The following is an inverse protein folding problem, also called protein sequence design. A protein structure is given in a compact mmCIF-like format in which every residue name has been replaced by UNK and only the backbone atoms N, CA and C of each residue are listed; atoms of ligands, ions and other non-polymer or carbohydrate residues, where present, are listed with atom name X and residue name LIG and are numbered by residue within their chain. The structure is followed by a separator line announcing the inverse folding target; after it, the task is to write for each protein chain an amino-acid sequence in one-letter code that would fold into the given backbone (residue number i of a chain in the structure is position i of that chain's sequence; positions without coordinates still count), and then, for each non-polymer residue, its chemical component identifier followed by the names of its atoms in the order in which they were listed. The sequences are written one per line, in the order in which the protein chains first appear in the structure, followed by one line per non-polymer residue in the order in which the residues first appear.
data_IF_644255905785
#
_entry.id   IF_644255905785
#
_cell.length_a   1.000
_cell.length_b   1.000
_cell.length_c   1.000
_cell.angle_alpha   90.00
_cell.angle_beta   90.00
_cell.angle_gamma   90.00
#
_symmetry.space_group_name_H-M   'P 1'
#
loop_
_entity.id
_entity.type
_entity.pdbx_description
1 polymer ?
#
# COMPACT_ATOMS: atom_id res chain seq x y z
N UNK A 1 -27.21 -7.20 12.21
CA UNK A 1 -26.68 -7.97 11.01
C UNK A 1 -26.27 -9.29 11.13
N UNK A 2 -26.51 -10.13 10.92
CA UNK A 2 -26.01 -11.98 10.29
C UNK A 2 -25.35 -12.05 9.38
N UNK A 3 -23.52 -12.69 9.65
CA UNK A 3 -23.20 -13.40 9.14
C UNK A 3 -23.24 -14.55 7.91
N UNK A 4 -22.45 -14.68 6.58
CA UNK A 4 -22.70 -16.12 5.89
C UNK A 4 -22.96 -17.27 6.82
N UNK A 5 -22.64 -17.64 8.39
CA UNK A 5 -22.10 -18.68 8.87
C UNK A 5 -23.86 -18.41 9.79
N UNK A 6 -24.64 -17.43 10.07
CA UNK A 6 -25.83 -17.05 10.89
C UNK A 6 -25.30 -15.96 12.42
N UNK A 7 -24.16 -15.85 12.47
CA UNK A 7 -23.58 -15.38 13.96
C UNK A 7 -23.86 -13.72 13.78
N UNK A 8 -24.29 -13.49 14.55
CA UNK A 8 -24.74 -12.15 14.89
C UNK A 8 -23.18 -11.18 14.45
N UNK A 9 -23.59 -10.30 13.74
CA UNK A 9 -22.09 -8.91 13.47
C UNK A 9 -22.37 -8.05 14.52
N UNK A 10 -21.50 -8.08 15.27
CA UNK A 10 -21.74 -6.48 16.40
C UNK A 10 -20.45 -6.01 16.26
N UNK A 11 -19.58 -6.18 15.04
CA UNK A 11 -18.59 -5.09 14.76
C UNK A 11 -18.14 -5.49 13.34
N UNK A 12 -17.93 -4.62 12.59
CA UNK A 12 -17.96 -4.24 11.02
C UNK A 12 -16.48 -3.34 11.00
N UNK A 13 -15.36 -4.18 10.13
CA UNK A 13 -13.85 -3.57 9.48
C UNK A 13 -14.35 -2.39 8.63
N UNK A 14 -14.07 -1.44 8.40
CA UNK A 14 -14.22 -0.41 6.61
C UNK A 14 -12.39 0.06 6.80
N UNK A 15 -11.84 -0.31 5.41
CA UNK A 15 -10.96 0.07 5.02
C UNK A 15 -11.16 1.36 4.14
N UNK A 16 -10.44 2.59 4.72
CA UNK A 16 -10.14 3.54 4.24
C UNK A 16 -9.21 3.71 3.40
N UNK A 17 -9.18 3.86 2.05
CA UNK A 17 -8.22 5.06 1.08
C UNK A 17 -7.21 6.20 1.80
N UNK A 18 -8.28 7.02 1.98
CA UNK A 18 -8.38 8.82 2.53
C UNK A 18 -7.52 9.03 3.84
N UNK A 19 -6.55 8.82 4.20
CA UNK A 19 -5.62 9.13 5.55
C UNK A 19 -7.06 10.47 6.35
N UNK A 20 -7.35 10.92 5.58
CA UNK A 20 -8.38 12.22 6.07
C UNK A 20 -9.45 11.95 6.44
N UNK A 21 -10.66 11.19 5.50
CA UNK A 21 -11.54 10.83 5.62
C UNK A 21 -11.53 9.84 7.06
N UNK A 22 -10.21 9.15 7.01
CA UNK A 22 -10.34 8.12 8.19
C UNK A 22 -10.44 9.08 9.46
N UNK A 23 -9.66 10.50 9.57
CA UNK A 23 -9.56 10.88 10.56
C UNK A 23 -10.97 11.98 11.13
N UNK A 24 -11.46 12.49 9.93
CA UNK A 24 -12.50 13.41 10.17
C UNK A 24 -13.74 11.87 10.85
N UNK A 25 -13.85 11.01 10.37
CA UNK A 25 -14.89 9.60 11.00
C UNK A 25 -14.44 9.22 12.84
N UNK A 26 -13.02 9.26 12.57
CA UNK A 26 -12.82 8.88 13.87
C UNK A 26 -12.96 9.96 14.74
N UNK A 27 -12.98 11.17 14.82
CA UNK A 27 -13.22 12.42 15.24
C UNK A 27 -14.26 12.81 16.26
N UNK A 28 -15.26 12.51 14.26
CA UNK A 28 -16.96 12.63 15.11
C UNK A 28 -17.58 11.01 15.75
N UNK A 29 -16.47 10.10 16.00
CA UNK A 29 -16.64 8.96 16.64
C UNK A 29 -18.36 7.93 16.27
N UNK A 30 -19.27 9.09 15.57
CA UNK A 30 -20.56 8.54 15.45
C UNK A 30 -20.83 8.74 14.11
N UNK A 31 -21.49 6.89 13.26
CA UNK A 31 -21.84 7.56 11.84
C UNK A 31 -23.39 6.83 11.83
N UNK A 32 -24.15 7.80 11.02
CA UNK A 32 -25.41 7.72 10.93
C UNK A 32 -25.65 6.93 9.51
N UNK A 33 -26.57 5.86 9.40
CA UNK A 33 -26.61 5.05 8.05
C UNK A 33 -28.59 4.87 8.40
N UNK A 34 -29.04 5.45 7.17
CA UNK A 34 -30.36 5.17 7.35
C UNK A 34 -30.98 5.19 8.81
N UNK A 35 -30.92 6.35 9.47
CA UNK A 35 -31.53 6.42 10.35
C UNK A 35 -31.08 5.70 11.75
N UNK A 36 -29.53 4.88 11.27
CA UNK A 36 -29.43 3.81 12.74
C UNK A 36 -27.92 4.58 12.30
N UNK A 37 -27.59 5.16 13.67
CA UNK A 37 -26.28 5.40 14.16
C UNK A 37 -25.14 4.15 14.93
N UNK A 38 -24.19 4.22 14.13
CA UNK A 38 -23.07 3.31 14.75
C UNK A 38 -22.01 4.18 15.43
N UNK A 39 -21.03 3.36 16.68
CA UNK A 39 -20.07 3.57 16.99
C UNK A 39 -19.02 3.66 16.31
N UNK A 40 -17.91 4.41 16.10
CA UNK A 40 -16.93 4.04 15.29
C UNK A 40 -15.39 4.46 16.31
N UNK A 41 -14.99 3.07 16.23
CA UNK A 41 -13.59 3.28 17.10
C UNK A 41 -12.33 2.77 15.85
N UNK A 42 -11.13 3.32 16.50
CA UNK A 42 -9.79 2.97 15.36
C UNK A 42 -9.84 1.55 15.46
N UNK A 43 -10.08 1.04 14.24
CA UNK A 43 -9.65 -0.40 14.31
C UNK A 43 -7.72 -0.70 14.47
N UNK A 44 -7.40 -1.07 15.48
CA UNK A 44 -6.03 -1.83 15.62
C UNK A 44 -5.82 -3.00 15.82
N UNK A 45 -5.08 -3.60 14.44
CA UNK A 45 -4.82 -4.81 14.22
C UNK A 45 -3.93 -5.56 15.47
N UNK A 46 -4.61 -6.60 16.19
CA UNK A 46 -3.99 -7.41 17.26
C UNK A 46 -2.37 -7.27 16.83
N UNK A 47 -1.14 -7.07 17.78
CA UNK A 47 0.11 -6.28 17.72
C UNK A 47 0.83 -8.13 17.52
N UNK A 48 1.49 -8.16 16.49
CA UNK A 48 2.11 -9.35 16.28
C UNK A 48 3.29 -9.56 17.39
N UNK A 49 3.03 -10.61 17.78
CA UNK A 49 4.44 -10.83 19.39
C UNK A 49 5.64 -11.01 18.67
N UNK A 50 6.33 -10.60 18.60
CA UNK A 50 7.51 -10.93 18.98
C UNK A 50 8.22 -12.68 19.47
N UNK A 51 8.71 -13.58 18.76
CA UNK A 51 8.63 -14.95 19.22
C UNK A 51 10.25 -15.28 18.72
N UNK A 52 11.06 -15.42 19.56
CA UNK A 52 12.28 -15.40 19.26
C UNK A 52 12.43 -17.07 18.80
N UNK A 53 13.13 -17.23 17.75
CA UNK A 53 13.33 -17.98 16.70
C UNK A 53 14.34 -19.64 17.47
N UNK A 54 14.90 -18.56 18.57
CA UNK A 54 16.24 -19.87 19.05
C UNK A 54 15.10 -20.35 19.93
N UNK A 55 14.59 -19.88 21.33
CA UNK A 55 14.60 -20.13 22.28
C UNK A 55 12.66 -20.35 22.55
N UNK A 56 12.22 -19.30 21.48
CA UNK A 56 10.22 -19.29 21.52
C UNK A 56 10.36 -18.63 22.80
N UNK A 57 10.73 -17.70 23.83
CA UNK A 57 10.95 -16.56 23.79
C UNK A 57 9.79 -15.52 23.61
N UNK A 58 9.26 -15.02 24.11
CA UNK A 58 8.38 -13.33 24.65
C UNK A 58 9.61 -12.29 24.29
N UNK A 59 9.53 -10.90 23.17
CA UNK A 59 9.49 -10.04 22.95
C UNK A 59 10.92 -9.61 22.17
N UNK A 60 11.73 -10.72 21.95
CA UNK A 60 13.52 -10.30 21.54
C UNK A 60 13.81 -10.95 20.67
N UNK A 61 14.63 -10.66 19.65
CA UNK A 61 15.10 -10.98 18.77
C UNK A 61 15.98 -12.28 18.38
N UNK A 62 16.85 -12.98 17.61
CA UNK A 62 17.49 -14.02 18.09
C UNK A 62 18.72 -13.85 18.24
N UNK A 63 19.13 -12.34 17.73
CA UNK A 63 20.54 -12.00 17.74
C UNK A 63 20.55 -11.17 19.69
N UNK A 64 19.54 -11.50 20.09
CA UNK A 64 19.59 -10.63 21.40
C UNK A 64 19.24 -11.65 22.64
N UNK A 65 19.00 -12.44 22.11
CA UNK A 65 18.54 -13.81 22.65
C UNK A 65 19.74 -13.93 24.04
N UNK A 66 19.05 -13.82 25.10
CA UNK A 66 20.00 -14.08 26.19
C UNK A 66 20.66 -15.74 26.65
N UNK A 67 20.20 -16.59 25.69
CA UNK A 67 19.98 -18.45 25.86
C UNK A 67 21.10 -18.62 24.97
N UNK A 68 21.82 -19.60 25.50
CA UNK A 68 22.75 -19.97 24.66
C UNK A 68 22.32 -21.67 24.18
N UNK A 69 21.43 -22.13 24.37
CA UNK A 69 20.80 -23.23 23.75
C UNK A 69 19.17 -22.36 22.72
N UNK A 70 18.91 -23.73 22.25
CA UNK A 70 17.71 -23.50 20.75
C UNK A 70 16.59 -24.37 21.59
N UNK A 71 15.80 -24.29 21.37
CA UNK A 71 14.34 -25.11 21.54
C UNK A 71 13.33 -25.45 20.74
N UNK A 72 13.31 -26.75 20.36
CA UNK A 72 12.53 -27.04 19.57
C UNK A 72 11.49 -26.82 19.57
N UNK A 73 10.83 -25.81 18.44
CA UNK A 73 9.51 -26.05 18.25
C UNK A 73 8.12 -26.33 18.37
N UNK A 74 7.81 -27.49 18.16
CA UNK A 74 6.87 -28.55 18.45
C UNK A 74 7.29 -29.03 20.09
N UNK A 75 8.27 -30.28 20.42
CA UNK A 75 8.63 -30.32 21.22
C UNK A 75 8.27 -29.54 22.77
N UNK A 76 9.34 -28.35 22.87
CA UNK A 76 9.64 -27.39 23.74
C UNK A 76 10.49 -27.61 24.56
N UNK A 77 11.28 -28.94 24.43
CA UNK A 77 12.74 -29.39 24.73
C UNK A 77 14.01 -28.61 24.40
N UNK A 78 15.09 -28.31 24.88
CA UNK A 78 15.94 -27.10 24.89
C UNK A 78 17.50 -28.35 24.37
N UNK A 79 18.03 -28.22 23.23
CA UNK A 79 19.24 -28.53 22.81
C UNK A 79 20.39 -27.50 22.51
N UNK A 80 21.58 -28.25 22.42
CA UNK A 80 22.80 -26.78 22.03
C UNK A 80 22.95 -26.78 20.44
N UNK A 81 22.51 -27.68 19.73
CA UNK A 81 22.11 -27.76 18.11
C UNK A 81 21.05 -28.36 17.75
N UNK A 82 19.97 -27.50 17.45
CA UNK A 82 18.61 -28.28 16.73
C UNK A 82 18.86 -29.11 15.39
N UNK A 83 20.14 -29.00 14.92
CA UNK A 83 19.98 -29.75 13.75
C UNK A 83 20.00 -31.19 13.60
N UNK A 84 20.42 -31.37 14.76
CA UNK A 84 20.78 -32.82 15.22
C UNK A 84 19.18 -33.68 16.31
N UNK A 85 18.13 -33.03 15.84
CA UNK A 85 16.96 -32.74 16.96
C UNK A 85 15.97 -33.49 15.75
N UNK A 86 16.09 -34.75 15.83
CA UNK A 86 14.61 -35.18 14.91
C UNK A 86 13.47 -35.22 15.77
N UNK A 87 12.33 -34.30 15.80
CA UNK A 87 11.03 -34.10 16.45
C UNK A 87 10.10 -35.56 16.38
N UNK A 88 9.62 -36.37 17.15
CA UNK A 88 8.63 -36.84 16.61
C UNK A 88 7.74 -36.89 17.60
N UNK A 89 7.63 -35.94 18.85
CA UNK A 89 6.58 -35.67 19.98
C UNK A 89 5.69 -34.96 19.31
N UNK A 90 4.76 -34.82 20.17
CA UNK A 90 3.16 -34.34 19.96
C UNK A 90 3.41 -32.97 20.16
N UNK A 91 2.82 -31.87 19.84
CA UNK A 91 3.14 -30.33 19.45
C UNK A 91 2.67 -29.95 21.23
N UNK A 92 3.92 -29.38 21.46
CA UNK A 92 3.63 -28.73 23.31
C UNK A 92 4.50 -27.52 23.28
N UNK A 93 3.65 -26.24 23.64
CA UNK A 93 3.43 -25.19 23.87
C UNK A 93 4.53 -24.78 25.49
N UNK A 94 5.98 -24.36 24.82
CA UNK A 94 6.26 -23.62 25.94
C UNK A 94 6.22 -22.72 27.00
N UNK A 95 4.96 -21.69 26.55
CA UNK A 95 4.73 -20.78 27.62
C UNK A 95 3.37 -21.52 28.64
N UNK A 96 2.50 -22.38 27.83
CA UNK A 96 1.55 -22.74 28.69
C UNK A 96 1.32 -24.34 28.91
N UNK A 97 1.94 -24.76 28.38
CA UNK A 97 2.27 -26.81 28.24
C UNK A 97 1.16 -27.15 27.36
N UNK A 98 0.15 -26.55 26.83
CA UNK A 98 -0.72 -27.29 25.96
C UNK A 98 -0.19 -27.95 24.85
N UNK A 99 -1.57 -28.25 23.98
CA UNK A 99 -1.25 -29.09 23.18
C UNK A 99 -1.27 -28.64 21.53
N UNK A 100 -0.35 -27.31 21.36
CA UNK A 100 -0.01 -26.52 20.30
C UNK A 100 1.16 -26.24 20.40
N UNK A 101 1.91 -25.78 18.98
CA UNK A 101 2.95 -25.57 19.02
C UNK A 101 3.27 -23.60 19.88
N UNK A 102 4.66 -23.04 20.62
CA UNK A 102 4.42 -21.88 20.97
C UNK A 102 4.68 -20.34 20.42
N UNK A 103 4.11 -20.77 18.45
CA UNK A 103 3.84 -19.81 17.85
C UNK A 103 2.34 -19.81 17.42
N UNK A 104 1.38 -20.75 18.23
CA UNK A 104 -0.05 -20.55 17.90
C UNK A 104 -0.64 -19.77 18.27
N UNK A 105 -1.35 -18.94 17.68
CA UNK A 105 -2.63 -18.22 18.08
C UNK A 105 -3.39 -18.53 19.06
N UNK A 106 -3.34 -19.62 19.17
CA UNK A 106 -4.22 -20.45 20.50
C UNK A 106 -3.58 -20.24 21.87
N UNK A 107 -2.34 -20.01 22.12
CA UNK A 107 -1.99 -20.32 23.54
C UNK A 107 -2.61 -18.74 24.16
N UNK A 108 -2.96 -19.35 25.48
CA UNK A 108 -3.28 -18.09 26.56
C UNK A 108 -2.67 -17.21 26.70
N UNK A 109 -1.23 -17.40 26.98
CA UNK A 109 -0.21 -16.88 27.38
C UNK A 109 -0.09 -15.42 26.19
N UNK A 110 0.52 -16.59 24.90
CA UNK A 110 0.73 -15.41 23.78
C UNK A 110 -0.71 -14.53 23.57
N UNK A 111 -1.69 -14.76 23.60
CA UNK A 111 -2.87 -13.88 23.27
C UNK A 111 -3.23 -13.05 24.85
N UNK A 112 -2.71 -13.32 26.11
CA UNK A 112 -2.69 -11.94 27.04
C UNK A 112 -1.15 -11.19 26.99
N UNK A 113 -0.27 -11.47 26.67
CA UNK A 113 0.81 -10.84 26.40
C UNK A 113 0.34 -9.70 24.99
N UNK A 114 -0.46 -10.01 23.72
CA UNK A 114 -0.78 -9.41 22.88
C UNK A 114 -1.48 -8.62 23.26
N UNK A 115 -2.30 -8.99 24.19
CA UNK A 115 -3.51 -7.69 24.46
C UNK A 115 -3.06 -6.69 25.85
N UNK A 116 -1.85 -7.07 26.57
CA UNK A 116 -0.95 -5.84 27.20
C UNK A 116 -0.19 -5.33 26.53
N UNK A 117 0.79 -5.92 25.17
CA UNK A 117 1.12 -4.68 24.38
C UNK A 117 0.29 -4.03 23.44
N UNK A 118 -1.04 -4.07 22.78
CA UNK A 118 -1.88 -3.39 22.44
C UNK A 118 -2.41 -2.38 23.63
N UNK A 119 -2.55 -2.37 24.47
CA UNK A 119 -3.19 -1.65 25.67
C UNK A 119 -1.92 -0.45 25.77
N UNK A 120 -0.72 -0.69 26.18
CA UNK A 120 0.04 -0.56 26.29
C UNK A 120 0.17 0.91 25.14
N UNK A 121 0.24 0.05 23.98
CA UNK A 121 0.01 1.25 22.71
C UNK A 121 -0.90 2.10 23.06
N UNK A 122 -2.46 1.59 22.86
CA UNK A 122 -3.35 2.54 23.42
C UNK A 122 -3.30 3.36 24.26
N UNK A 123 -2.64 3.17 25.75
CA UNK A 123 -2.21 3.77 26.33
C UNK A 123 -1.34 5.56 26.13
N UNK A 124 -0.40 4.89 25.32
CA UNK A 124 1.05 5.92 25.19
C UNK A 124 0.44 6.67 24.24
N UNK A 125 -0.64 6.27 22.79
CA UNK A 125 -1.07 7.52 21.97
C UNK A 125 -1.90 8.39 22.43
N UNK A 126 -2.76 8.38 23.80
CA UNK A 126 -3.54 9.31 24.40
C UNK A 126 -2.82 10.22 25.11
N UNK A 127 -1.37 10.25 25.45
CA UNK A 127 -0.58 11.06 26.38
C UNK A 127 0.17 11.29 25.33
N UNK A 128 -0.02 12.40 24.35
CA UNK A 128 1.16 13.19 23.32
C UNK A 128 1.76 13.87 24.35
N UNK A 129 2.58 14.38 24.56
CA UNK A 129 3.00 15.64 25.32
C UNK A 129 3.27 16.72 23.84
N UNK A 130 2.25 18.22 23.75
CA UNK A 130 2.75 18.90 22.95
C UNK A 130 4.33 19.56 23.29
N UNK A 131 4.61 19.28 22.04
CA UNK A 131 6.16 19.88 21.56
C UNK A 131 6.52 21.03 22.24
N UNK A 132 6.29 21.42 23.30
CA UNK A 132 7.22 22.30 23.79
C UNK A 132 8.72 22.46 24.16
N UNK A 133 9.35 23.21 23.05
CA UNK A 133 10.46 23.93 22.72
C UNK A 133 10.80 24.72 23.64
N UNK A 134 11.17 24.44 25.11
CA UNK A 134 11.91 25.40 25.76
C UNK A 134 12.52 24.45 26.79
N UNK A 135 13.72 24.59 26.74
CA UNK A 135 14.83 23.88 28.55
C UNK A 135 16.44 24.53 27.77
N UNK A 136 15.81 26.01 28.27
CA UNK A 136 17.20 27.26 28.70
C UNK A 136 18.09 26.28 30.09
N UNK A 137 18.98 25.68 29.34
CA UNK A 137 20.08 25.31 30.74
C UNK A 137 20.70 26.22 31.28
N UNK A 138 20.28 26.60 32.73
CA UNK A 138 20.95 27.31 34.18
C UNK A 138 22.42 26.77 34.21
N UNK A 139 23.25 27.43 33.56
CA UNK A 139 24.99 27.53 33.98
C UNK A 139 25.09 27.98 35.54
N UNK A 140 25.41 26.79 36.61
CA UNK A 140 25.55 26.72 37.79
C UNK A 140 27.13 26.89 37.16
N UNK A 141 28.03 28.07 37.96
CA UNK A 141 29.02 28.71 37.63
C UNK A 141 29.87 28.40 38.85
N UNK A 142 30.36 26.89 38.90
CA UNK A 142 30.92 26.74 40.15
C UNK A 142 32.72 27.32 40.04
N UNK A 143 32.85 28.46 40.72
CA UNK A 143 34.58 28.83 41.03
C UNK A 143 35.27 28.10 42.25
N UNK A 144 36.71 27.72 41.63
CA UNK A 144 37.58 26.72 41.91
C UNK A 144 38.24 27.54 42.77
N UNK A 145 38.67 27.37 44.20
CA UNK A 145 39.43 28.42 44.83
C UNK A 145 40.58 27.48 45.62
N UNK A 146 41.53 27.76 45.14
CA UNK A 146 42.75 26.84 45.55
C UNK A 146 43.34 26.55 46.89
N UNK A 147 43.17 27.98 47.89
CA UNK A 147 43.09 27.95 48.96
C UNK A 147 42.43 26.79 50.00
N UNK A 148 41.41 25.99 49.56
CA UNK A 148 41.19 25.45 50.20
C UNK A 148 41.30 23.55 50.59
N UNK A 149 42.26 23.95 50.36
CA UNK A 149 43.36 22.61 50.23
C UNK A 149 44.73 22.09 50.96
N UNK A 150 45.20 21.66 51.66
CA UNK A 150 46.21 21.99 52.77
C UNK A 150 47.77 21.21 51.89
N UNK A 151 48.78 22.13 52.11
CA UNK A 151 50.01 21.84 51.48
C UNK A 151 50.61 19.86 50.89
N UNK A 152 50.37 19.31 50.16
CA UNK A 152 50.61 18.13 49.90
C UNK A 152 52.58 18.42 50.40
N UNK A 153 52.39 17.28 51.17
CA UNK A 153 53.82 17.24 50.98
C UNK A 153 54.58 15.83 50.62
N UNK A 154 55.44 16.10 50.33
CA UNK A 154 56.03 15.34 49.10
C UNK A 154 57.32 14.05 50.15
N UNK A 155 55.86 12.92 49.99
CA UNK A 155 56.44 11.96 50.27
C UNK A 155 55.83 10.29 49.75
N UNK A 156 56.21 10.21 48.46
CA UNK A 156 55.66 9.30 48.07
C UNK A 156 56.46 8.68 47.28
N UNK A 157 57.03 7.51 47.77
CA UNK A 157 57.73 5.90 46.87
C UNK A 157 56.65 5.63 46.01
N UNK A 158 57.07 4.84 44.86
CA UNK A 158 55.96 4.30 44.29
C UNK A 158 55.50 2.45 44.57
N UNK A 159 53.96 3.07 45.43
CA UNK A 159 53.54 2.16 45.73
C UNK A 159 52.53 1.49 44.78
N UNK A 160 52.97 0.35 43.96
CA UNK A 160 51.57 -0.09 43.31
C UNK A 160 50.33 -0.70 44.40
N UNK A 161 49.52 0.15 44.33
CA UNK A 161 49.18 0.35 44.64
C UNK A 161 47.33 -0.74 43.74
N UNK A 162 46.91 -1.18 44.41
CA UNK A 162 45.56 -1.74 43.23
C UNK A 162 44.35 -1.03 42.69
N UNK A 163 44.22 0.30 43.61
CA UNK A 163 43.59 1.31 43.53
C UNK A 163 43.84 2.08 41.87
N UNK A 164 45.15 2.15 42.15
CA UNK A 164 46.25 3.11 40.67
C UNK A 164 45.74 2.22 39.65
N UNK A 165 45.98 0.94 39.88
CA UNK A 165 45.73 -0.06 38.46
C UNK A 165 44.35 0.41 38.13
N UNK A 166 42.89 0.12 39.29
CA UNK A 166 41.99 0.62 38.63
C UNK A 166 42.02 1.87 38.34
N UNK A 167 42.07 2.77 39.19
CA UNK A 167 41.89 3.97 38.12
C UNK A 167 42.44 4.09 36.75
N UNK A 168 43.75 3.56 36.43
CA UNK A 168 44.35 3.53 34.91
C UNK A 168 42.83 2.69 33.98
N UNK A 169 42.60 1.66 34.94
CA UNK A 169 41.21 0.44 33.90
C UNK A 169 40.23 1.98 33.90
N UNK A 170 39.63 1.94 34.66
CA UNK A 170 38.63 3.34 34.66
C UNK A 170 39.02 4.54 33.48
N UNK A 171 40.27 5.44 33.28
CA UNK A 171 40.33 6.23 32.34
C UNK A 171 40.30 5.78 31.37
N UNK A 172 41.35 4.60 30.90
CA UNK A 172 41.21 3.37 29.43
C UNK A 172 39.96 3.36 28.87
N UNK A 173 38.77 2.21 29.69
CA UNK A 173 37.39 2.20 29.69
C UNK A 173 36.97 3.65 29.54
N UNK A 174 37.30 4.80 30.23
CA UNK A 174 36.55 5.98 29.44
C UNK A 174 37.31 6.44 27.64
N UNK A 175 38.16 6.56 27.68
CA UNK A 175 39.36 6.57 26.53
C UNK A 175 38.07 5.61 25.55
N UNK A 176 38.43 4.68 25.64
CA UNK A 176 37.77 3.90 24.82
C UNK A 176 35.80 3.97 24.61
N UNK A 177 34.94 4.39 25.57
CA UNK A 177 33.64 5.09 25.54
C UNK A 177 33.64 6.12 25.01
N UNK A 178 34.92 7.39 25.01
CA UNK A 178 35.04 8.38 23.89
C UNK A 178 34.76 8.42 22.65
N UNK A 179 36.18 6.88 21.85
CA UNK A 179 36.40 6.76 21.06
C UNK A 179 35.24 6.28 20.22
N UNK A 180 34.17 5.19 21.19
CA UNK A 180 33.15 4.52 20.80
C UNK A 180 31.94 5.93 20.06
N UNK A 181 31.77 6.91 21.05
CA UNK A 181 31.08 7.76 20.91
C UNK A 181 31.44 8.64 19.83
N UNK A 182 32.50 9.06 19.49
CA UNK A 182 33.15 9.29 18.19
C UNK A 182 33.05 8.57 16.70
N UNK A 183 32.82 7.34 16.79
CA UNK A 183 32.05 6.64 15.77
C UNK A 183 30.92 6.67 15.96
N UNK A 184 30.31 6.52 17.02
CA UNK A 184 28.76 6.67 16.76
C UNK A 184 28.12 8.04 16.13
N UNK A 185 28.94 9.04 16.62
CA UNK A 185 28.42 10.24 15.93
C UNK A 185 28.80 10.38 14.27
N UNK A 186 30.08 10.42 14.25
CA UNK A 186 29.95 9.94 12.33
C UNK A 186 29.04 8.92 11.37
N UNK A 187 28.94 8.00 12.15
CA UNK A 187 27.78 7.12 11.68
C UNK A 187 25.70 7.75 11.45
N UNK A 188 25.87 8.32 12.74
CA UNK A 188 24.80 9.40 12.09
C UNK A 188 25.13 10.20 11.32
N UNK A 189 26.10 10.95 11.56
CA UNK A 189 26.23 12.17 10.60
C UNK A 189 26.07 11.43 8.84
N UNK A 190 26.34 10.50 8.74
CA UNK A 190 25.98 9.91 7.47
C UNK A 190 25.07 8.68 7.52
N UNK A 191 24.19 8.67 8.37
CA UNK A 191 22.72 8.02 8.07
C UNK A 191 21.74 9.45 7.88
N UNK A 192 22.04 10.94 8.34
CA UNK A 192 21.25 11.71 8.11
C UNK A 192 21.41 12.78 6.59
N UNK A 193 22.78 12.12 5.96
CA UNK A 193 23.31 12.65 4.67
C UNK A 193 22.38 11.39 3.90
N UNK A 194 22.06 10.28 4.36
CA UNK A 194 21.19 9.27 3.54
C UNK A 194 20.22 9.48 3.46
N UNK A 195 19.64 10.44 3.99
CA UNK A 195 18.35 10.32 4.84
C UNK A 195 17.65 11.36 3.73
N UNK A 196 19.01 12.40 4.07
CA UNK A 196 18.40 13.97 3.11
C UNK A 196 18.47 13.12 1.45
N UNK A 197 19.65 12.48 1.34
CA UNK A 197 19.67 12.35 -0.10
C UNK A 197 18.57 11.29 -1.03
N UNK A 198 17.73 10.18 0.24
CA UNK A 198 16.73 9.66 0.11
C UNK A 198 15.72 10.37 -0.14
N UNK A 199 15.48 11.67 0.28
CA UNK A 199 14.06 11.96 1.07
C UNK A 199 14.42 12.81 -0.53
N UNK A 200 15.30 13.58 -1.07
CA UNK A 200 15.31 14.05 -2.28
C UNK A 200 14.49 13.84 -3.81
N UNK A 201 15.42 12.35 -3.73
CA UNK A 201 15.33 11.44 -4.74
C UNK A 201 13.77 10.58 -4.57
N UNK A 202 13.16 10.59 -3.18
CA UNK A 202 11.89 10.48 -3.05
C UNK A 202 11.49 11.09 -3.73
N UNK A 203 10.98 12.95 -3.47
CA UNK A 203 10.38 13.71 -3.87
C UNK A 203 10.64 13.74 -5.09
N UNK A 204 11.99 13.19 -6.16
CA UNK A 204 11.59 13.32 -7.54
C UNK A 204 11.05 12.21 -8.17
N UNK A 205 10.86 11.08 -7.80
CA UNK A 205 10.29 10.11 -7.82
C UNK A 205 8.54 10.18 -8.11
N UNK A 206 8.34 11.04 -7.09
CA UNK A 206 6.79 12.03 -6.62
C UNK A 206 5.81 12.44 -7.48
N UNK A 207 7.35 13.53 -8.00
CA UNK A 207 7.28 14.48 -9.30
C UNK A 207 6.91 13.88 -10.69
N UNK A 208 7.76 12.53 -11.25
CA UNK A 208 7.65 12.36 -12.21
C UNK A 208 6.09 11.14 -12.23
N UNK A 209 5.71 10.90 -11.54
CA UNK A 209 4.29 10.37 -10.97
C UNK A 209 3.44 10.93 -11.31
N UNK A 210 3.25 12.49 -10.76
CA UNK A 210 2.46 13.47 -10.97
C UNK A 210 2.52 13.63 -12.14
N UNK A 211 3.24 14.15 -13.11
CA UNK A 211 3.70 14.46 -14.20
C UNK A 211 2.59 13.15 -15.31
N UNK A 212 3.60 12.13 -14.93
CA UNK A 212 2.91 10.41 -15.57
C UNK A 212 1.61 10.75 -15.49
N UNK A 213 0.64 11.27 -14.72
CA UNK A 213 -0.81 11.12 -13.94
C UNK A 213 -1.48 12.22 -14.67
N UNK A 214 -0.85 13.31 -14.87
CA UNK A 214 -1.35 14.66 -15.64
C UNK A 214 -1.28 13.65 -17.21
N UNK A 215 -0.49 13.12 -18.06
CA UNK A 215 -0.56 13.19 -19.35
C UNK A 215 -1.52 11.70 -19.50
N UNK A 216 -1.71 10.88 -18.21
CA UNK A 216 -2.30 9.90 -19.08
C UNK A 216 -4.28 10.30 -18.43
N UNK A 217 -4.41 11.68 -17.94
CA UNK A 217 -5.72 12.41 -18.37
C UNK A 217 -5.81 12.99 -19.20
N UNK A 218 -4.75 13.76 -20.02
CA UNK A 218 -5.14 14.27 -20.95
C UNK A 218 -5.08 13.18 -22.16
N UNK A 219 -4.76 12.02 -22.32
CA UNK A 219 -4.76 10.74 -23.06
C UNK A 219 -6.71 10.43 -23.45
N UNK A 220 -6.73 10.59 -21.85
CA UNK A 220 -8.54 9.91 -21.67
C UNK A 220 -8.97 11.07 -22.19
N UNK A 221 -8.89 12.78 -21.67
CA UNK A 221 -9.78 13.27 -22.44
C UNK A 221 -10.01 13.10 -24.10
N UNK A 222 -7.77 12.74 -24.60
CA UNK A 222 -8.39 12.98 -26.33
C UNK A 222 -9.07 11.67 -27.02
N UNK A 223 -9.25 10.44 -25.99
CA UNK A 223 -10.05 9.51 -26.67
C UNK A 223 -11.25 9.47 -26.30
N UNK A 224 -11.93 10.61 -25.54
CA UNK A 224 -13.25 10.54 -25.28
C UNK A 224 -13.59 11.48 -26.54
N UNK A 225 -13.02 12.70 -26.53
CA UNK A 225 -12.77 13.86 -27.95
C UNK A 225 -13.14 12.92 -29.35
N UNK A 226 -11.89 11.85 -29.43
CA UNK A 226 -11.77 11.07 -30.77
C UNK A 226 -13.13 10.19 -30.63
N UNK A 227 -13.86 9.25 -29.66
CA UNK A 227 -14.68 8.56 -29.91
C UNK A 227 -16.20 9.52 -30.28
N UNK A 228 -16.30 10.60 -29.62
CA UNK A 228 -17.35 11.50 -30.01
C UNK A 228 -17.28 11.95 -31.16
N UNK A 229 -16.22 11.93 -32.45
CA UNK A 229 -15.87 12.59 -33.46
C UNK A 229 -16.25 11.18 -34.17
N UNK A 230 -15.61 9.93 -33.67
CA UNK A 230 -16.66 8.84 -34.58
C UNK A 230 -17.58 8.51 -34.44
N UNK A 231 -18.57 8.78 -33.11
CA UNK A 231 -19.75 8.49 -33.32
C UNK A 231 -20.62 9.39 -34.09
N UNK A 232 -20.12 10.59 -34.08
CA UNK A 232 -20.48 11.66 -35.38
C UNK A 232 -20.34 11.45 -36.67
N UNK A 233 -19.63 10.77 -37.29
CA UNK A 233 -19.38 10.58 -38.53
C UNK A 233 -20.10 9.09 -38.84
N UNK A 234 -20.05 8.04 -38.06
CA UNK A 234 -21.27 6.91 -38.32
C UNK A 234 -22.70 7.48 -38.59
N UNK A 235 -22.93 8.48 -37.78
CA UNK A 235 -24.54 8.90 -37.82
C UNK A 235 -24.64 9.97 -38.98
N UNK A 236 -23.63 10.60 -39.41
CA UNK A 236 -23.48 11.13 -40.22
C UNK A 236 -23.51 9.85 -41.40
N UNK A 237 -22.54 9.13 -41.51
CA UNK A 237 -22.97 8.04 -42.12
C UNK A 237 -24.09 7.38 -42.86
N UNK A 238 -24.95 7.14 -41.80
CA UNK A 238 -26.38 6.44 -41.68
C UNK A 238 -27.23 7.70 -42.09
N UNK A 239 -27.17 8.34 -42.20
CA UNK A 239 -27.99 9.87 -42.57
C UNK A 239 -27.86 9.56 -43.91
N UNK A 240 -26.14 9.70 -44.79
CA UNK A 240 -26.14 10.03 -46.04
C UNK A 240 -26.59 8.77 -46.43
N UNK A 241 -26.30 7.30 -46.02
CA UNK A 241 -27.26 6.21 -46.39
C UNK A 241 -28.23 6.07 -47.13
N UNK A 242 -29.05 6.74 -45.79
CA UNK A 242 -30.66 7.03 -45.82
C UNK A 242 -30.79 7.85 -46.65
N UNK A 243 -30.49 8.70 -46.62
CA UNK A 243 -30.86 10.00 -47.90
C UNK A 243 -30.53 9.11 -49.67
N UNK A 244 -29.63 8.73 -49.64
CA UNK A 244 -29.40 7.99 -50.84
C UNK A 244 -30.41 6.63 -51.62
N UNK A 245 -30.59 6.06 -50.16
CA UNK A 245 -31.93 5.17 -50.08
C UNK A 245 -33.15 5.83 -51.00
N UNK A 246 -33.39 6.98 -50.19
CA UNK A 246 -35.02 7.90 -50.11
C UNK A 246 -35.19 8.53 -51.88
N UNK A 247 -33.77 9.10 -52.44
CA UNK A 247 -33.89 9.73 -53.24
C UNK A 247 -33.45 8.64 -54.50
N UNK A 248 -31.96 7.80 -54.56
CA UNK A 248 -31.74 7.44 -55.71
C UNK A 248 -32.39 5.98 -56.20
N UNK A 249 -32.97 5.55 -55.02
CA UNK A 249 -33.95 4.26 -55.29
C UNK A 249 -35.60 4.66 -56.03
N UNK A 250 -36.21 6.05 -55.80
CA UNK A 250 -37.17 6.23 -56.20
C UNK A 250 -37.16 6.81 -57.61
N UNK A 251 -35.70 7.69 -57.88
CA UNK A 251 -35.77 8.43 -59.03
C UNK A 251 -35.25 6.77 -59.76
N UNK A 252 -34.42 6.12 -60.04
CA UNK A 252 -34.62 4.58 -60.92
C UNK A 252 -35.67 3.99 -61.01
N UNK A 253 -36.22 3.98 -60.11
CA UNK A 253 -38.29 3.57 -60.45
C UNK A 253 -38.50 3.90 -61.24
N UNK A 254 -38.40 6.06 -61.20
CA UNK A 254 -39.28 6.53 -61.85
C UNK A 254 -38.68 6.39 -63.38
N UNK A 255 -36.95 6.56 -63.59
CA UNK A 255 -36.47 6.05 -64.88
C UNK A 255 -36.59 4.81 -65.58
N UNK A 256 -36.93 3.73 -64.56
CA UNK A 256 -37.67 2.64 -65.33
C UNK A 256 -38.93 2.22 -65.55
N UNK A 257 -39.87 3.28 -64.68
CA UNK A 257 -40.85 3.78 -65.93
C UNK A 257 -41.63 4.35 -67.20
N UNK A 258 -40.82 5.35 -66.79
CA UNK A 258 -40.26 6.12 -68.26
C UNK A 258 -39.89 5.38 -69.65
N UNK A 259 -38.55 4.75 -69.48
CA UNK A 259 -38.16 3.93 -69.63
C UNK A 259 -39.77 2.53 -71.06
N UNK A 260 -40.13 2.06 -69.62
CA UNK A 260 -40.74 0.70 -69.33
C UNK A 260 -42.42 1.49 -70.93
N UNK A 261 -42.48 2.81 -70.73
CA UNK A 261 -43.45 3.02 -71.82
C UNK A 261 -42.99 3.26 -73.04
N UNK A 262 -41.55 4.04 -73.17
CA UNK A 262 -40.82 4.46 -74.19
C UNK A 262 -40.39 3.65 -74.80
N UNK A 263 -40.06 2.07 -74.62
CA UNK A 263 -39.39 1.10 -75.08
C UNK A 263 -40.23 0.13 -75.63
N UNK A 264 -42.02 0.58 -75.84
CA UNK A 264 -42.92 -0.02 -76.48
C UNK A 264 -43.07 0.27 -78.04
N UNK A 265 -43.83 -0.02 -78.98
CA UNK A 265 -43.94 0.09 -80.02
C UNK A 265 -45.48 0.65 -80.26
N UNK A 266 -46.08 0.84 -81.09
CA UNK A 266 -47.68 1.76 -81.38
C UNK A 266 -48.31 0.43 -81.05
N UNK A 267 -47.82 -1.29 -81.27
CA UNK A 267 -48.54 -2.16 -80.95
C UNK A 267 -48.62 -2.87 -79.57
N UNK A 268 -47.70 -1.77 -78.96
CA UNK A 268 -47.27 -2.32 -77.13
C UNK A 268 -46.13 -3.44 -77.24
N UNK A 269 -45.67 -3.77 -78.29
CA UNK A 269 -44.59 -4.82 -78.13
C UNK A 269 -43.01 -4.19 -77.86
N UNK A 270 -42.46 -4.58 -77.08
CA UNK A 270 -41.12 -4.18 -76.42
C UNK A 270 -40.12 -4.11 -77.99
N UNK A 271 -39.56 -2.99 -77.85
CA UNK A 271 -38.57 -2.48 -78.50
C UNK A 271 -36.92 -3.07 -78.53
N UNK A 272 -36.68 -3.17 -77.25
CA UNK A 272 -35.41 -3.95 -77.13
C UNK A 272 -35.70 -4.78 -75.51
N UNK A 273 -35.79 -5.74 -75.98
CA UNK A 273 -36.01 -6.78 -74.80
C UNK A 273 -35.06 -6.71 -73.86
N UNK A 274 -33.87 -6.46 -73.84
CA UNK A 274 -32.82 -6.38 -72.82
C UNK A 274 -32.51 -5.17 -72.13
N UNK A 275 -33.16 -3.92 -72.20
CA UNK A 275 -33.25 -2.82 -71.94
C UNK A 275 -33.55 -2.66 -70.50
N UNK A 276 -34.87 -3.78 -70.31
CA UNK A 276 -35.26 -3.92 -68.86
C UNK A 276 -34.40 -4.78 -67.79
N UNK A 277 -34.17 -5.67 -68.48
CA UNK A 277 -32.89 -6.52 -67.45
C UNK A 277 -31.86 -5.95 -67.21
N UNK A 278 -30.98 -5.10 -68.06
CA UNK A 278 -30.12 -4.08 -67.84
C UNK A 278 -30.05 -3.56 -66.45
N UNK A 279 -31.50 -2.46 -66.77
CA UNK A 279 -31.60 -1.70 -65.70
C UNK A 279 -32.59 -2.15 -63.97
N UNK A 280 -32.98 -3.44 -64.43
CA UNK A 280 -33.02 -4.28 -63.18
C UNK A 280 -31.85 -4.72 -62.79
N UNK A 281 -30.79 -5.13 -62.96
CA UNK A 281 -29.41 -5.86 -62.61
C UNK A 281 -28.77 -4.18 -61.63
N UNK A 282 -28.98 -3.14 -62.61
CA UNK A 282 -28.30 -1.71 -62.58
C UNK A 282 -29.07 -2.09 -60.84
N UNK A 283 -30.32 -1.57 -60.84
CA UNK A 283 -31.26 -1.31 -59.28
C UNK A 283 -30.85 -2.50 -58.79
N UNK A 284 -30.55 -3.28 -58.95
CA UNK A 284 -30.17 -4.57 -57.98
C UNK A 284 -28.59 -3.86 -57.39
N UNK A 285 -27.71 -4.10 -58.25
CA UNK A 285 -26.51 -3.67 -57.49
C UNK A 285 -26.04 -2.46 -56.68
N UNK A 286 -27.25 -1.68 -57.16
CA UNK A 286 -27.45 -0.37 -55.89
C UNK A 286 -28.04 -0.57 -54.87
N UNK A 287 -29.54 -1.74 -55.12
CA UNK A 287 -29.76 -1.88 -53.32
C UNK A 287 -28.98 -2.69 -52.80
N UNK A 288 -28.11 -3.69 -53.59
CA UNK A 288 -26.89 -4.91 -52.54
C UNK A 288 -25.88 -3.73 -52.22
N UNK A 289 -25.00 -2.74 -53.14
CA UNK A 289 -23.84 -1.86 -52.64
C UNK A 289 -24.55 -0.68 -51.79
N UNK A 290 -26.39 -0.64 -51.34
CA UNK A 290 -26.29 0.12 -50.26
C UNK A 290 -26.83 -1.21 -48.80
N UNK A 291 -27.17 -1.90 -48.71
CA UNK A 291 -27.09 -3.15 -47.93
C UNK A 291 -25.69 -3.88 -47.54
N UNK A 292 -24.99 -3.80 -47.97
CA UNK A 292 -23.73 -4.58 -47.84
C UNK A 292 -22.23 -4.24 -46.82
N UNK A 293 -22.65 -2.55 -47.04
CA UNK A 293 -21.54 -2.35 -45.73
C UNK A 293 -22.12 -2.10 -44.12
N UNK A 294 -23.00 -3.58 -43.72
CA UNK A 294 -22.82 -3.95 -42.42
C UNK A 294 -21.74 -5.18 -42.44
N UNK A 295 -20.62 -4.67 -42.47
CA UNK A 295 -19.54 -5.73 -42.12
C UNK A 295 -18.36 -4.95 -41.31
N UNK A 296 -18.43 -5.53 -40.05
CA UNK A 296 -17.97 -5.25 -38.95
C UNK A 296 -16.10 -4.83 -38.91
#
# INVERSE_FOLDING_TARGET
MKNKFGNNIKLVKIELTSSKVRQDLLDDKKLTINYISYDIDQYLAPINVLICSKYCGLGHFRKQCPELTETCRTCSQTFQDLKDHHCVSDPKCKHCNGDHTSNSMKCPVVKSFRAELTRKILASNNNRPAFSSSSTTTNNNYQYNPSDFPPITSSWSPVDSPMISKLNDVITGLAQVNVTLGKLCETNSKFEQFMVVKNAHDMKIIGEIEHLKSNDKKFETDLVLLNTKSHKHDNLMKQNEEILKQLLLPVLDDILKIIGVMNKDYSGRPLDADVRSRFELYRAQVAKASESKIFN
#
